data_IF_203180415306
#
_entry.id   IF_203180415306
#
_cell.length_a   1.000
_cell.length_b   1.000
_cell.length_c   1.000
_cell.angle_alpha   90.00
_cell.angle_beta   90.00
_cell.angle_gamma   90.00
#
_symmetry.space_group_name_H-M   'P 1'
#
loop_
_entity.id
_entity.type
_entity.pdbx_description
1 polymer ?
#
# COMPACT_ATOMS: atom_id res chain seq x y z
N UNK A 1 -1.85 -0.65 -10.67
CA UNK A 1 -2.64 0.24 -11.08
C UNK A 1 -2.75 0.78 -9.96
N UNK A 2 -2.79 0.02 -8.58
CA UNK A 2 -2.36 0.91 -7.31
C UNK A 2 -1.60 1.75 -7.28
N UNK A 3 -0.63 1.41 -7.31
CA UNK A 3 0.60 2.36 -7.12
C UNK A 3 0.29 3.52 -8.17
N UNK A 4 0.26 3.62 -8.88
CA UNK A 4 -0.17 5.09 -9.83
C UNK A 4 -1.13 5.61 -9.28
N UNK A 5 -2.38 5.14 -8.68
CA UNK A 5 -3.71 5.51 -8.31
C UNK A 5 -3.34 6.24 -6.90
N UNK A 6 -2.65 5.61 -5.99
CA UNK A 6 -1.91 5.97 -4.73
C UNK A 6 -0.62 7.29 -5.27
N UNK A 7 0.62 7.10 -5.83
CA UNK A 7 0.95 8.40 -6.52
C UNK A 7 -0.09 9.50 -6.85
N UNK A 8 -0.96 9.31 -7.48
CA UNK A 8 -2.05 10.80 -8.02
C UNK A 8 -2.22 11.48 -6.46
N UNK A 9 -2.61 10.29 -5.43
CA UNK A 9 -3.52 10.90 -3.87
C UNK A 9 -2.35 11.22 -3.64
N UNK A 10 -1.13 10.85 -3.03
CA UNK A 10 -0.28 11.75 -2.92
C UNK A 10 0.43 13.02 -2.99
N UNK A 11 0.70 12.65 -4.69
CA UNK A 11 1.08 13.84 -5.26
C UNK A 11 0.35 14.52 -5.28
N UNK A 12 -1.10 15.13 -4.84
CA UNK A 12 -1.95 15.89 -4.59
C UNK A 12 -1.79 16.29 -3.31
N UNK A 13 -1.63 15.66 -2.31
CA UNK A 13 -1.07 16.47 -1.02
C UNK A 13 0.10 16.89 -1.14
N UNK A 14 0.96 16.93 -2.39
CA UNK A 14 2.22 17.65 -2.13
C UNK A 14 2.08 18.94 -2.85
N UNK A 15 1.32 18.56 -3.82
CA UNK A 15 1.08 19.97 -4.62
C UNK A 15 -0.16 20.67 -4.26
N UNK A 16 -1.39 20.44 -3.53
CA UNK A 16 -2.40 21.14 -3.15
C UNK A 16 -3.39 20.81 -3.93
N UNK A 17 -4.32 21.63 -4.05
CA UNK A 17 -5.03 21.52 -4.73
C UNK A 17 -5.45 22.45 -5.78
N UNK A 18 -5.57 22.37 -7.28
CA UNK A 18 -5.70 23.96 -7.98
C UNK A 18 -6.53 24.48 -7.62
N UNK A 19 -6.20 25.90 -8.04
CA UNK A 19 -7.09 26.90 -7.38
C UNK A 19 -6.92 27.51 -6.26
N UNK A 20 -6.22 26.92 -5.06
CA UNK A 20 -5.97 27.21 -3.84
C UNK A 20 -4.52 27.83 -4.25
N UNK A 21 -4.06 29.32 -3.02
CA UNK A 21 -3.05 29.63 -2.46
C UNK A 21 -2.03 29.04 -2.64
N UNK A 22 -2.19 27.73 -1.96
CA UNK A 22 -0.69 26.41 -1.43
C UNK A 22 -0.69 25.52 -3.01
N UNK A 23 -0.89 25.87 -3.78
CA UNK A 23 -0.90 25.06 -4.92
C UNK A 23 0.30 25.46 -5.81
N UNK A 24 1.38 24.38 -5.90
CA UNK A 24 2.48 23.65 -6.52
C UNK A 24 3.58 24.50 -5.86
N UNK A 25 3.23 24.94 -4.47
CA UNK A 25 4.40 25.65 -3.67
C UNK A 25 5.87 25.08 -3.75
N UNK A 26 6.49 25.41 -4.20
CA UNK A 26 7.97 25.14 -4.40
C UNK A 26 8.66 24.61 -3.09
N UNK A 27 8.41 25.08 -1.96
CA UNK A 27 8.53 24.44 -0.96
C UNK A 27 7.98 23.05 -0.25
N UNK A 28 6.93 22.91 -0.69
CA UNK A 28 6.00 21.36 -0.41
C UNK A 28 6.98 20.82 -1.50
N UNK A 29 7.30 21.00 -3.07
CA UNK A 29 7.39 20.29 -3.81
C UNK A 29 9.53 19.67 -3.60
N UNK A 30 10.14 20.66 -2.76
CA UNK A 30 11.10 20.76 -2.60
C UNK A 30 11.60 20.14 -1.36
N UNK A 31 10.73 20.09 -0.35
CA UNK A 31 10.71 19.03 0.97
C UNK A 31 10.52 17.75 0.44
N UNK A 32 9.51 17.69 -0.90
CA UNK A 32 9.37 16.07 -1.21
C UNK A 32 9.92 15.82 -2.09
N UNK A 33 10.88 15.97 -2.80
CA UNK A 33 11.69 15.79 -3.66
C UNK A 33 13.15 15.40 -2.62
N UNK A 34 13.23 16.36 -1.92
CA UNK A 34 14.41 16.34 -0.98
C UNK A 34 14.40 14.61 -0.25
N UNK A 35 13.09 14.48 0.62
CA UNK A 35 12.55 13.12 0.90
C UNK A 35 12.86 11.64 0.20
N UNK A 36 12.70 12.17 -1.05
CA UNK A 36 12.72 11.12 -2.26
C UNK A 36 14.34 10.84 -2.73
N UNK A 37 14.74 12.19 -2.76
CA UNK A 37 16.40 12.06 -2.73
C UNK A 37 17.27 11.07 -1.66
N UNK A 38 16.63 11.66 -0.32
CA UNK A 38 17.61 11.13 0.64
C UNK A 38 17.12 9.54 0.71
N UNK A 39 15.75 9.43 0.38
CA UNK A 39 15.38 7.91 0.48
C UNK A 39 16.40 6.89 -0.34
N UNK A 40 16.64 7.98 -1.83
CA UNK A 40 17.43 7.04 -3.02
C UNK A 40 19.35 6.95 -2.54
N UNK A 41 19.64 7.72 -1.85
CA UNK A 41 20.77 7.93 -1.27
C UNK A 41 21.08 7.05 -0.10
N UNK A 42 20.48 6.99 1.11
CA UNK A 42 20.51 6.09 2.06
C UNK A 42 20.07 4.73 1.85
N UNK A 43 19.35 4.28 0.52
CA UNK A 43 19.32 2.86 -0.14
C UNK A 43 20.65 2.66 -1.08
N UNK A 44 21.11 3.85 -1.58
CA UNK A 44 22.53 3.40 -2.40
C UNK A 44 23.79 3.51 -1.46
N UNK A 45 23.69 4.05 -0.12
CA UNK A 45 25.14 4.25 0.25
C UNK A 45 25.05 3.20 1.69
N UNK A 46 24.07 2.44 2.20
CA UNK A 46 23.15 1.59 3.07
C UNK A 46 23.49 0.62 2.60
N UNK A 47 24.01 -0.82 3.02
CA UNK A 47 23.72 -2.40 2.82
C UNK A 47 23.31 -2.97 3.50
N UNK A 48 22.94 -4.42 3.41
CA UNK A 48 22.48 -4.86 4.34
C UNK A 48 21.12 -4.78 4.83
N UNK A 49 20.74 -4.85 6.27
CA UNK A 49 19.42 -4.04 6.86
C UNK A 49 19.34 -2.98 7.22
N UNK A 50 20.42 -1.83 7.44
CA UNK A 50 20.56 -0.44 7.10
C UNK A 50 19.94 -0.20 5.85
N UNK A 51 20.45 -0.67 4.73
CA UNK A 51 19.46 -0.27 3.03
C UNK A 51 18.08 -0.56 3.19
N UNK A 52 17.22 -1.39 4.26
CA UNK A 52 15.36 -1.49 4.32
C UNK A 52 15.54 -0.53 5.15
N UNK A 53 15.94 0.24 6.12
CA UNK A 53 15.84 1.18 6.45
C UNK A 53 15.50 2.02 5.36
N UNK A 54 16.69 2.67 4.62
CA UNK A 54 16.59 3.87 3.68
C UNK A 54 14.83 4.61 3.65
N UNK A 55 14.09 4.52 3.46
CA UNK A 55 12.81 4.92 3.74
C UNK A 55 12.70 5.61 4.82
N UNK A 56 13.21 5.03 6.06
CA UNK A 56 12.54 5.67 7.72
C UNK A 56 13.77 6.78 7.55
N UNK A 57 14.88 6.56 7.17
CA UNK A 57 16.01 7.28 7.35
C UNK A 57 15.60 8.22 5.89
N UNK A 58 14.71 8.41 5.13
CA UNK A 58 14.28 9.21 4.26
C UNK A 58 13.97 10.20 4.88
N UNK A 59 12.62 9.82 5.40
CA UNK A 59 11.43 10.68 6.34
C UNK A 59 11.63 11.45 7.29
N UNK A 60 12.86 10.55 7.80
CA UNK A 60 13.58 11.45 8.87
C UNK A 60 14.66 12.39 8.52
N UNK A 61 15.32 12.03 7.97
CA UNK A 61 15.96 13.31 6.69
C UNK A 61 15.01 14.57 6.06
N UNK A 62 13.94 14.17 5.90
CA UNK A 62 13.11 14.94 5.15
C UNK A 62 12.70 15.66 6.54
N UNK A 63 11.94 15.18 7.27
CA UNK A 63 11.60 15.50 8.65
C UNK A 63 12.53 16.91 9.26
N UNK A 64 13.71 16.31 9.23
CA UNK A 64 15.09 17.56 9.96
C UNK A 64 15.17 18.49 8.96
N UNK A 65 14.96 18.65 8.07
CA UNK A 65 14.92 19.47 6.79
C UNK A 65 14.07 20.02 6.88
N UNK A 66 12.50 19.85 7.33
CA UNK A 66 11.53 20.29 6.85
C UNK A 66 11.36 21.23 8.41
N UNK A 67 11.89 20.41 9.51
CA UNK A 67 12.39 21.64 11.13
C UNK A 67 13.31 22.53 11.02
N UNK A 68 14.28 22.50 9.92
CA UNK A 68 15.39 23.34 9.77
C UNK A 68 15.09 24.58 8.98
N UNK A 69 14.12 24.90 8.27
CA UNK A 69 13.55 25.77 7.38
C UNK A 69 11.93 26.52 8.20
N UNK A 70 11.79 25.76 9.39
CA UNK A 70 10.92 26.36 9.74
C UNK A 70 9.41 25.72 9.62
N UNK A 71 9.07 24.46 9.03
CA UNK A 71 7.76 24.07 8.06
C UNK A 71 7.32 23.21 8.66
N UNK A 72 8.07 22.88 10.61
CA UNK A 72 7.69 22.23 11.40
C UNK A 72 7.14 22.96 12.84
N UNK A 73 5.77 22.78 13.58
CA UNK A 73 5.76 23.22 15.11
C UNK A 73 5.53 21.96 15.87
N UNK A 74 6.21 22.35 17.26
CA UNK A 74 6.27 21.36 18.16
C UNK A 74 5.45 21.60 19.22
N UNK A 75 5.01 22.91 19.49
CA UNK A 75 4.23 23.47 20.47
C UNK A 75 2.80 22.48 21.20
N UNK A 76 2.39 21.60 19.92
CA UNK A 76 2.15 20.50 20.60
C UNK A 76 2.39 19.11 21.06
N UNK A 77 3.44 18.99 20.74
CA UNK A 77 4.11 17.59 20.90
C UNK A 77 4.32 17.44 22.44
N UNK A 78 4.68 17.97 23.60
CA UNK A 78 4.79 17.66 25.02
C UNK A 78 3.65 17.97 25.79
N UNK A 79 2.99 18.90 25.76
CA UNK A 79 1.58 18.74 26.23
C UNK A 79 0.62 17.44 26.49
N UNK A 80 0.55 17.75 26.99
CA UNK A 80 -0.95 16.79 27.60
C UNK A 80 -0.83 15.21 27.98
N UNK A 81 -1.75 14.23 27.84
CA UNK A 81 -1.58 12.64 28.30
C UNK A 81 -0.30 12.62 27.46
N UNK A 82 0.43 11.45 28.28
CA UNK A 82 1.61 10.56 27.93
C UNK A 82 0.77 9.10 27.03
N UNK A 83 0.01 8.58 27.92
CA UNK A 83 -1.01 7.17 26.89
C UNK A 83 -1.99 7.67 26.60
N UNK A 84 -2.44 7.38 25.15
CA UNK A 84 -3.50 7.58 24.33
C UNK A 84 -4.06 5.95 23.87
N UNK A 85 -5.15 5.75 24.17
CA UNK A 85 -5.96 4.44 24.05
C UNK A 85 -7.00 4.33 22.50
N UNK A 86 -6.76 3.20 21.87
CA UNK A 86 -7.37 3.66 20.62
C UNK A 86 -9.14 3.59 20.79
N UNK A 87 -9.41 4.53 19.76
CA UNK A 87 -10.96 4.50 20.22
C UNK A 87 -11.94 3.50 18.88
N UNK A 88 -12.53 3.04 19.61
CA UNK A 88 -13.67 2.27 19.15
C UNK A 88 -14.37 2.80 18.06
N UNK A 89 -14.93 2.98 16.91
CA UNK A 89 -15.82 3.26 16.02
C UNK A 89 -15.29 4.78 15.50
N UNK A 90 -13.85 5.15 15.40
CA UNK A 90 -13.80 6.76 15.56
C UNK A 90 -14.57 6.66 14.39
N UNK A 91 -14.99 6.89 12.65
CA UNK A 91 -15.76 7.09 12.21
C UNK A 91 -16.85 6.78 12.06
N UNK A 92 -18.00 6.71 13.78
CA UNK A 92 -19.23 5.97 13.67
C UNK A 92 -19.31 4.59 13.77
N UNK A 93 -21.18 4.29 14.00
CA UNK A 93 -21.27 3.18 13.52
C UNK A 93 -20.97 2.43 11.90
N UNK A 94 -20.71 0.93 12.08
CA UNK A 94 -20.32 0.22 11.12
C UNK A 94 -21.73 0.35 10.55
N UNK A 95 -21.81 0.90 8.75
CA UNK A 95 -22.85 0.95 7.58
C UNK A 95 -22.42 -0.22 6.59
N UNK A 96 -23.46 -0.78 6.47
CA UNK A 96 -23.35 -2.19 5.04
C UNK A 96 -23.79 -1.34 3.71
N UNK A 97 -22.26 -0.90 3.06
CA UNK A 97 -23.11 0.04 1.89
C UNK A 97 -22.19 -1.65 0.84
N UNK A 98 -23.28 -2.58 0.29
CA UNK A 98 -23.25 -3.54 -0.79
C UNK A 98 -22.33 -2.43 -2.00
N UNK A 99 -22.50 -1.59 -2.19
CA UNK A 99 -21.62 -1.03 -3.86
C UNK A 99 -20.54 -0.98 -3.34
N UNK A 100 -20.10 0.21 -2.33
CA UNK A 100 -19.05 0.26 -2.07
C UNK A 100 -18.28 -0.90 -1.45
N UNK A 101 -18.84 -1.83 -0.83
CA UNK A 101 -18.20 -3.48 -0.34
C UNK A 101 -17.22 -3.67 -1.75
N UNK A 102 -18.25 -3.77 -2.92
CA UNK A 102 -17.45 -4.44 -4.53
C UNK A 102 -15.76 -4.54 -4.62
N UNK A 103 -15.33 -3.13 -4.19
CA UNK A 103 -13.76 -2.79 -4.76
C UNK A 103 -13.06 -2.96 -3.81
N UNK A 104 -13.30 -3.10 -2.39
CA UNK A 104 -12.99 -3.76 -1.26
C UNK A 104 -12.59 -5.43 -1.06
N UNK A 105 -14.09 -6.05 -1.74
CA UNK A 105 -13.92 -7.67 -1.94
C UNK A 105 -12.72 -7.64 -2.67
N UNK A 106 -12.95 -7.43 -4.00
CA UNK A 106 -11.96 -7.20 -5.41
C UNK A 106 -10.41 -7.13 -4.47
N UNK A 107 -10.09 -6.12 -3.64
CA UNK A 107 -8.89 -6.21 -3.62
C UNK A 107 -8.28 -6.93 -2.41
N UNK A 108 -10.17 -7.76 -1.51
CA UNK A 108 -9.00 -8.78 -0.39
C UNK A 108 -9.12 -10.19 -0.92
N UNK A 109 -9.55 -10.43 -1.94
CA UNK A 109 -8.81 -11.32 -2.62
C UNK A 109 -7.73 -11.55 -3.92
N UNK A 110 -7.92 -10.24 -4.23
CA UNK A 110 -5.83 -10.37 -4.54
C UNK A 110 -5.22 -10.10 -3.70
N UNK A 111 -5.41 -9.33 -2.15
CA UNK A 111 -4.75 -9.79 -1.16
C UNK A 111 -4.53 -11.27 -0.36
N UNK A 112 -5.39 -11.92 -0.82
CA UNK A 112 -5.25 -13.26 -0.63
C UNK A 112 -4.48 -14.41 -1.79
N UNK A 113 -4.29 -13.75 -3.19
CA UNK A 113 -3.40 -14.49 -3.82
C UNK A 113 -1.42 -13.66 -3.44
N UNK A 114 -1.86 -12.69 -3.22
CA UNK A 114 -0.89 -12.11 -2.82
C UNK A 114 0.12 -12.86 -1.38
N UNK A 115 -0.53 -12.66 -0.33
CA UNK A 115 -0.18 -13.82 1.11
C UNK A 115 -0.22 -15.10 0.67
N UNK A 116 -0.60 -15.82 -0.20
CA UNK A 116 -0.55 -17.06 -0.70
C UNK A 116 1.03 -16.91 -0.98
N UNK A 117 1.53 -16.48 -2.00
CA UNK A 117 2.81 -15.94 -2.58
C UNK A 117 3.68 -16.05 -1.46
N UNK A 118 3.45 -15.27 -0.89
CA UNK A 118 4.08 -14.59 0.63
C UNK A 118 4.66 -15.70 1.33
N UNK A 119 3.18 -16.41 1.76
CA UNK A 119 3.33 -17.42 2.74
C UNK A 119 4.60 -18.97 2.52
N UNK A 120 3.77 -19.31 0.79
CA UNK A 120 5.09 -20.13 0.33
C UNK A 120 6.27 -19.50 0.81
N UNK A 121 6.78 -18.24 -0.19
CA UNK A 121 8.08 -17.80 -0.03
C UNK A 121 8.77 -17.68 1.23
N UNK A 122 8.08 -17.24 2.28
CA UNK A 122 8.72 -17.36 3.60
C UNK A 122 9.02 -18.83 4.12
N UNK A 123 7.90 -19.88 3.90
CA UNK A 123 8.58 -21.31 4.34
C UNK A 123 9.47 -21.74 3.01
N UNK A 124 10.14 -21.71 2.31
CA UNK A 124 11.42 -21.69 1.71
C UNK A 124 12.35 -20.79 2.39
N UNK A 125 12.35 -19.67 2.30
CA UNK A 125 13.27 -18.68 3.07
C UNK A 125 13.57 -19.72 4.37
N UNK A 126 12.35 -19.93 5.50
CA UNK A 126 12.99 -20.74 6.91
C UNK A 126 13.12 -22.22 6.62
N UNK A 127 13.03 -22.84 5.21
CA UNK A 127 13.82 -24.35 5.19
C UNK A 127 12.99 -24.98 5.52
N UNK A 128 11.30 -25.01 5.61
CA UNK A 128 10.01 -25.50 5.76
C UNK A 128 9.17 -25.67 4.94
N UNK A 129 9.05 -27.38 5.01
CA UNK A 129 8.07 -28.24 4.14
C UNK A 129 6.82 -27.73 4.57
N UNK A 130 5.38 -27.05 3.93
CA UNK A 130 4.51 -26.47 4.54
C UNK A 130 3.13 -27.65 3.06
N UNK A 131 2.62 -28.02 3.53
CA UNK A 131 0.87 -27.66 3.14
C UNK A 131 0.53 -26.82 2.49
N UNK A 132 0.31 -26.34 1.28
CA UNK A 132 -0.26 -24.83 1.14
C UNK A 132 -1.38 -24.66 1.06
N UNK A 133 -2.26 -25.85 1.34
CA UNK A 133 -4.03 -26.44 1.43
C UNK A 133 -4.24 -26.23 3.06
N UNK A 134 -3.34 -25.97 4.13
CA UNK A 134 -3.37 -25.94 5.35
C UNK A 134 -2.97 -25.07 5.74
N UNK A 135 -1.83 -24.57 5.24
CA UNK A 135 -1.06 -23.40 6.42
C UNK A 135 -1.83 -21.91 5.06
N UNK A 136 -1.80 -21.90 4.20
CA UNK A 136 -2.41 -20.62 3.48
C UNK A 136 -4.04 -20.22 3.70
N UNK A 137 -4.98 -20.99 4.20
CA UNK A 137 -6.12 -20.62 4.81
C UNK A 137 -6.21 -19.97 6.04
N UNK A 138 -4.75 -20.62 7.02
CA UNK A 138 -4.90 -20.08 8.89
C UNK A 138 -4.06 -18.86 8.45
N UNK A 139 -2.97 -18.42 7.63
CA UNK A 139 -2.81 -17.16 7.16
C UNK A 139 -3.62 -16.43 6.86
N UNK A 140 -4.42 -16.21 6.09
CA UNK A 140 -6.20 -15.34 5.12
C UNK A 140 -6.71 -15.26 6.68
N UNK A 141 -6.99 -16.15 7.15
CA UNK A 141 -7.73 -16.02 8.42
C UNK A 141 -7.08 -15.19 9.69
N UNK A 142 -6.05 -15.49 9.57
CA UNK A 142 -5.48 -14.47 10.59
C UNK A 142 -5.35 -12.92 10.06
N UNK A 143 -5.37 -12.69 8.44
CA UNK A 143 -5.28 -11.69 7.73
C UNK A 143 -6.56 -10.66 7.69
N UNK A 144 -7.39 -11.69 7.81
CA UNK A 144 -8.88 -11.20 7.78
C UNK A 144 -9.43 -10.37 9.32
N UNK A 145 -8.85 -11.14 10.29
CA UNK A 145 -9.22 -11.26 11.73
C UNK A 145 -8.89 -9.91 12.26
N UNK A 146 -7.74 -9.46 12.18
CA UNK A 146 -6.92 -8.88 12.02
C UNK A 146 -7.57 -7.28 11.29
N UNK A 147 -7.55 -7.10 10.14
CA UNK A 147 -8.85 -6.55 8.95
C UNK A 147 -9.78 -6.23 9.78
N UNK A 148 -10.40 -6.82 10.35
CA UNK A 148 -11.61 -6.54 11.08
C UNK A 148 -11.73 -6.03 12.00
N UNK A 149 -10.71 -6.39 13.34
CA UNK A 149 -10.12 -5.80 14.25
C UNK A 149 -9.75 -4.63 13.77
N UNK A 150 -9.03 -4.10 13.47
CA UNK A 150 -8.26 -2.81 12.43
C UNK A 150 -9.97 -1.36 12.31
N UNK A 151 -10.68 -2.57 11.16
CA UNK A 151 -11.67 -1.69 10.94
C UNK A 151 -12.12 -0.70 11.59
N UNK A 152 -12.60 -1.61 12.81
CA UNK A 152 -13.37 -1.49 14.64
C UNK A 152 -12.19 -0.65 15.35
N UNK A 153 -11.42 -0.69 14.94
CA UNK A 153 -10.45 0.43 15.61
C UNK A 153 -10.09 1.66 14.71
N UNK A 154 -10.36 1.93 13.15
CA UNK A 154 -10.52 3.15 11.92
C UNK A 154 -9.13 2.60 11.40
N UNK A 155 -8.56 1.96 10.92
CA UNK A 155 -7.58 1.57 10.46
C UNK A 155 -8.23 0.79 8.74
N UNK A 156 -7.10 0.71 7.92
CA UNK A 156 -7.39 -0.03 6.59
C UNK A 156 -7.46 -1.21 6.85
N UNK A 157 -7.42 -2.06 5.62
CA UNK A 157 -7.68 -3.31 5.78
C UNK A 157 -5.55 -3.71 5.49
N UNK A 158 -5.58 -4.79 6.97
CA UNK A 158 -4.25 -4.99 7.31
C UNK A 158 -3.85 -6.81 6.51
N UNK A 159 -2.96 -6.29 5.73
CA UNK A 159 -2.31 -7.40 5.27
C UNK A 159 -0.91 -7.92 4.95
N UNK A 160 -0.82 -9.19 5.24
CA UNK A 160 0.71 -9.40 5.03
C UNK A 160 1.94 -8.42 4.29
N UNK A 161 3.33 -8.29 4.62
CA UNK A 161 4.06 -7.47 4.02
C UNK A 161 5.34 -8.69 4.03
N UNK A 162 5.02 -8.90 2.37
CA UNK A 162 6.41 -9.40 1.79
C UNK A 162 7.96 -8.99 2.08
N UNK A 163 7.53 -7.64 2.58
CA UNK A 163 9.24 -7.21 2.92
C UNK A 163 9.90 -7.80 4.05
N UNK A 164 9.04 -8.35 4.31
CA UNK A 164 9.78 -8.90 6.28
C UNK A 164 10.51 -10.20 5.92
N UNK A 165 10.47 -11.23 4.31
CA UNK A 165 11.21 -11.97 3.60
C UNK A 165 12.64 -11.65 3.24
N UNK A 166 12.45 -10.40 2.82
CA UNK A 166 13.75 -10.24 2.15
C UNK A 166 14.61 -10.01 3.94
N UNK A 167 14.45 -9.23 4.95
CA UNK A 167 14.96 -9.53 6.18
C UNK A 167 15.06 -10.54 6.78
N UNK A 168 14.41 -11.79 7.14
CA UNK A 168 14.61 -12.85 7.38
C UNK A 168 15.90 -13.92 6.58
N UNK A 169 15.57 -13.69 5.21
CA UNK A 169 16.80 -13.92 4.02
C UNK A 169 18.24 -13.74 4.81
N UNK A 170 18.32 -12.21 4.78
CA UNK A 170 19.44 -11.74 4.79
C UNK A 170 19.91 -11.72 6.50
N UNK A 171 19.57 -11.65 7.41
CA UNK A 171 19.59 -11.65 9.03
C UNK A 171 19.59 -13.38 9.08
N UNK A 172 19.33 -14.42 8.86
CA UNK A 172 19.02 -15.81 8.45
C UNK A 172 18.66 -16.17 9.97
N UNK A 173 17.20 -15.08 10.95
CA UNK A 173 17.04 -15.42 11.88
C UNK A 173 15.46 -15.14 11.94
N UNK A 174 15.01 -16.45 11.90
CA UNK A 174 13.76 -17.40 11.64
C UNK A 174 12.99 -17.56 13.02
N UNK A 175 13.37 -17.04 14.09
CA UNK A 175 12.36 -16.85 15.33
C UNK A 175 11.06 -16.05 15.03
N UNK A 176 9.85 -16.89 15.50
CA UNK A 176 8.65 -16.43 15.22
C UNK A 176 8.58 -15.26 16.42
N UNK A 177 9.28 -15.41 17.64
CA UNK A 177 9.13 -14.27 18.59
C UNK A 177 9.64 -13.08 18.10
N UNK A 178 10.49 -12.71 17.32
CA UNK A 178 11.06 -11.64 16.64
C UNK A 178 9.84 -10.82 16.17
N UNK A 179 9.17 -11.33 15.93
CA UNK A 179 7.87 -10.69 14.76
C UNK A 179 6.83 -10.38 16.04
N UNK A 180 6.73 -11.25 17.15
CA UNK A 180 6.25 -11.25 18.09
C UNK A 180 6.16 -10.26 18.83
N UNK A 181 7.90 -9.51 19.78
CA UNK A 181 8.23 -8.56 20.11
C UNK A 181 8.11 -7.22 19.18
N UNK A 182 8.35 -7.35 18.06
CA UNK A 182 8.26 -6.37 17.17
C UNK A 182 6.88 -5.53 17.52
N UNK A 183 5.94 -6.59 17.23
CA UNK A 183 4.70 -6.32 17.04
C UNK A 183 4.40 -5.31 18.41
N UNK A 184 4.54 -5.70 19.76
CA UNK A 184 4.47 -5.49 21.13
C UNK A 184 5.32 -4.04 21.27
N UNK A 185 6.46 -3.97 20.83
CA UNK A 185 6.96 -2.32 20.81
C UNK A 185 5.85 -1.51 20.08
N UNK A 186 5.86 -2.01 18.60
CA UNK A 186 5.10 -1.00 18.01
C UNK A 186 3.38 -0.81 18.52
N UNK A 187 2.88 -1.55 19.36
CA UNK A 187 1.81 -1.45 20.24
C UNK A 187 2.30 -0.24 21.23
N UNK A 188 2.97 -0.12 22.04
CA UNK A 188 3.93 0.34 23.10
C UNK A 188 3.94 1.56 22.65
N UNK A 189 4.82 1.71 21.11
CA UNK A 189 4.84 2.95 20.55
C UNK A 189 3.25 3.56 20.05
N UNK A 190 2.50 2.85 19.90
CA UNK A 190 1.25 3.23 19.33
C UNK A 190 0.94 3.95 20.47
N UNK A 191 0.55 3.66 21.38
CA UNK A 191 0.18 4.00 23.16
C UNK A 191 0.83 5.51 23.50
N UNK A 192 2.12 5.51 23.34
CA UNK A 192 2.70 6.73 23.68
C UNK A 192 2.70 8.04 22.83
N UNK A 193 1.76 8.77 23.29
CA UNK A 193 1.15 9.62 22.44
C UNK A 193 1.95 11.16 21.89
N UNK A 194 3.32 11.31 22.67
CA UNK A 194 3.84 12.22 22.21
C UNK A 194 4.62 11.61 20.72
N UNK A 195 4.87 10.52 20.67
CA UNK A 195 5.00 10.18 18.90
C UNK A 195 4.02 10.30 17.75
N UNK A 196 2.60 10.02 18.50
CA UNK A 196 1.44 10.35 17.33
C UNK A 196 1.85 12.09 17.16
N UNK A 197 1.85 12.92 18.00
CA UNK A 197 1.92 14.30 18.38
C UNK A 197 3.07 14.73 17.33
N UNK A 198 4.31 14.23 17.51
CA UNK A 198 5.23 14.30 16.53
C UNK A 198 4.99 13.90 15.23
N UNK A 199 4.98 13.13 14.98
CA UNK A 199 4.05 12.66 13.72
C UNK A 199 3.18 13.66 12.95
N UNK A 200 2.09 13.74 13.48
CA UNK A 200 1.61 14.62 12.75
C UNK A 200 2.17 16.42 12.68
N UNK A 201 3.43 16.86 14.02
CA UNK A 201 3.81 18.00 12.93
C UNK A 201 4.87 17.92 11.79
N UNK A 202 4.89 16.32 11.10
CA UNK A 202 6.01 16.38 10.17
C UNK A 202 4.95 17.06 9.06
N UNK A 203 5.39 17.69 7.89
CA UNK A 203 5.11 17.86 6.85
C UNK A 203 4.47 17.39 6.11
N UNK A 204 3.16 17.16 5.15
CA UNK A 204 2.60 16.59 4.34
C UNK A 204 2.88 16.58 3.16
N UNK A 205 3.89 17.67 2.90
CA UNK A 205 5.07 16.73 1.67
C UNK A 205 6.40 15.78 2.16
N UNK A 206 6.02 15.94 3.29
CA UNK A 206 7.80 14.87 3.38
C UNK A 206 6.93 13.64 3.65
N UNK A 207 6.00 13.42 4.22
CA UNK A 207 5.18 12.14 4.36
C UNK A 207 4.98 11.92 3.20
N UNK A 208 4.75 12.66 1.65
CA UNK A 208 3.73 12.64 0.48
C UNK A 208 4.75 11.85 -0.09
N UNK A 209 5.98 12.57 -0.06
CA UNK A 209 7.27 11.81 -0.80
C UNK A 209 8.03 10.62 -0.39
N UNK A 210 7.91 10.06 1.07
CA UNK A 210 7.93 9.13 1.40
C UNK A 210 7.29 7.87 1.16
N UNK A 211 5.78 8.41 1.07
CA UNK A 211 4.60 7.38 0.42
C UNK A 211 4.53 7.16 -0.98
N UNK A 212 5.21 8.08 -1.87
CA UNK A 212 5.36 8.03 -3.25
C UNK A 212 6.28 7.27 -3.63
N UNK A 213 7.51 7.35 -3.13
CA UNK A 213 8.67 6.25 -3.50
C UNK A 213 8.13 4.80 -2.94
N UNK A 214 7.49 4.61 -1.83
CA UNK A 214 6.94 3.02 -1.41
C UNK A 214 6.01 2.69 -2.38
N UNK A 215 4.77 3.58 -2.43
CA UNK A 215 4.17 2.82 -3.81
C UNK A 215 4.81 2.71 -5.18
N UNK A 216 5.76 4.12 -5.43
CA UNK A 216 6.21 3.00 -6.90
C UNK A 216 7.14 1.36 -6.59
N UNK A 217 8.20 1.50 -5.35
CA UNK A 217 8.05 0.31 -5.17
C UNK A 217 7.26 -0.62 -5.73
N UNK A 218 6.20 -0.74 -4.59
CA UNK A 218 5.04 -1.70 -4.36
C UNK A 218 4.30 -1.82 -6.30
N UNK A 219 4.52 -0.74 -6.69
CA UNK A 219 4.43 -0.42 -8.72
C UNK A 219 5.59 -2.00 -8.92
N UNK A 220 6.46 -1.53 -9.14
CA UNK A 220 7.90 -2.08 -9.47
C UNK A 220 7.94 -3.37 -9.19
N UNK A 221 7.48 -4.13 -8.19
CA UNK A 221 7.27 -5.36 -7.14
C UNK A 221 6.03 -5.95 -8.09
N UNK A 222 4.64 -5.43 -8.86
CA UNK A 222 3.58 -5.82 -9.15
C UNK A 222 4.32 -6.40 -10.92
N UNK A 223 5.17 -5.15 -11.49
CA UNK A 223 6.13 -5.23 -12.53
C UNK A 223 6.91 -6.88 -12.30
N UNK A 224 7.30 -7.18 -11.74
CA UNK A 224 8.38 -8.02 -11.24
C UNK A 224 7.67 -9.52 -11.77
N UNK A 225 6.43 -9.27 -10.69
CA UNK A 225 5.44 -10.56 -11.13
C UNK A 225 4.85 -10.55 -12.30
N UNK A 226 4.68 -9.45 -13.29
CA UNK A 226 4.48 -9.57 -14.60
C UNK A 226 5.73 -10.50 -15.07
N UNK A 227 6.41 -10.39 -14.93
CA UNK A 227 7.94 -10.89 -15.65
C UNK A 227 7.64 -12.20 -16.07
N UNK A 228 7.06 -13.14 -15.19
CA UNK A 228 6.72 -14.38 -14.91
C UNK A 228 5.60 -15.13 -15.74
N UNK A 229 5.36 -14.08 -16.67
CA UNK A 229 4.13 -14.17 -17.67
C UNK A 229 4.67 -13.85 -19.21
N UNK A 230 4.71 -14.73 -20.49
CA UNK A 230 4.96 -14.25 -21.42
C UNK A 230 3.97 -13.48 -21.88
N UNK A 231 4.18 -12.47 -22.42
CA UNK A 231 3.20 -11.51 -22.65
C UNK A 231 3.56 -11.43 -24.24
N UNK A 232 4.57 -12.06 -24.98
CA UNK A 232 4.53 -12.57 -26.33
C UNK A 232 3.49 -12.91 -26.94
N UNK A 233 2.62 -13.99 -26.36
CA UNK A 233 1.47 -14.51 -27.03
C UNK A 233 0.24 -13.58 -26.50
N UNK A 234 -0.56 -13.82 -27.73
CA UNK A 234 -1.34 -12.46 -27.82
C UNK A 234 -2.38 -12.71 -27.15
N UNK A 235 -3.08 -14.16 -26.37
CA UNK A 235 -4.25 -13.94 -25.48
C UNK A 235 -3.45 -13.00 -24.18
N UNK A 236 -2.37 -13.54 -23.79
CA UNK A 236 -2.25 -12.55 -22.70
C UNK A 236 -1.68 -11.28 -22.26
N UNK A 237 -1.24 -10.67 -24.23
CA UNK A 237 -1.05 -9.88 -24.03
C UNK A 237 -2.48 -8.74 -24.01
N UNK A 238 -3.23 -9.28 -25.04
CA UNK A 238 -4.54 -8.71 -25.28
C UNK A 238 -5.17 -8.55 -23.37
N UNK A 239 -5.46 -9.65 -22.97
CA UNK A 239 -5.90 -9.55 -21.56
C UNK A 239 -5.17 -8.25 -20.80
N UNK A 240 -4.17 -8.31 -20.51
CA UNK A 240 -2.89 -7.26 -19.38
C UNK A 240 -3.13 -5.86 -20.50
N UNK A 241 -3.47 -5.64 -21.97
CA UNK A 241 -3.23 -4.57 -22.34
C UNK A 241 -5.19 -4.22 -21.94
N UNK A 242 -5.87 -4.73 -22.21
CA UNK A 242 -7.24 -4.12 -21.84
C UNK A 242 -7.68 -3.74 -20.38
N UNK A 243 -6.68 -4.75 -19.38
CA UNK A 243 -7.25 -4.77 -18.15
C UNK A 243 -6.30 -3.15 -17.50
N UNK A 244 -5.24 -2.64 -17.84
CA UNK A 244 -4.27 -1.52 -18.07
C UNK A 244 -5.28 -0.38 -18.57
N UNK A 245 -5.93 -1.07 -19.54
CA UNK A 245 -6.87 0.63 -20.11
C UNK A 245 -7.88 1.09 -19.01
N UNK A 246 -8.66 -0.25 -19.01
CA UNK A 246 -10.16 0.13 -18.22
C UNK A 246 -9.55 0.20 -16.75
N UNK A 247 -8.53 0.13 -16.30
CA UNK A 247 -8.08 0.50 -14.65
C UNK A 247 -7.67 2.12 -14.76
N UNK A 248 -6.73 2.05 -15.73
CA UNK A 248 -5.55 3.19 -16.05
C UNK A 248 -6.72 4.51 -16.27
N UNK A 249 -7.67 4.68 -17.13
CA UNK A 249 -8.73 5.15 -17.76
C UNK A 249 -9.40 6.27 -16.63
N UNK A 250 -10.28 5.84 -15.55
CA UNK A 250 -10.65 6.86 -14.34
C UNK A 250 -9.48 7.22 -13.83
N UNK A 251 -8.30 6.92 -13.60
CA UNK A 251 -6.95 7.20 -12.76
C UNK A 251 -6.55 8.85 -13.68
N UNK A 252 -6.34 8.28 -14.98
CA UNK A 252 -6.13 9.47 -15.86
C UNK A 252 -6.81 10.47 -16.47
N UNK A 253 -8.07 10.18 -16.14
CA UNK A 253 -9.34 11.56 -16.93
C UNK A 253 -10.21 11.62 -15.72
N UNK A 254 -9.83 12.32 -14.57
CA UNK A 254 -10.60 12.32 -13.16
C UNK A 254 -12.10 12.95 -13.90
N UNK A 255 -13.40 12.60 -13.48
CA UNK A 255 -14.70 12.89 -13.64
C UNK A 255 -14.99 12.22 -14.90
N UNK A 256 -14.66 11.45 -15.67
CA UNK A 256 -14.85 10.62 -17.10
C UNK A 256 -16.31 9.62 -16.36
N UNK A 257 -16.87 9.43 -15.42
CA UNK A 257 -17.77 8.90 -15.36
C UNK A 257 -18.82 9.69 -14.84
N UNK A 258 -18.58 11.63 -14.43
CA UNK A 258 -19.66 12.31 -14.04
C UNK A 258 -21.10 12.18 -14.19
N UNK A 259 -21.43 11.86 -15.32
CA UNK A 259 -22.82 12.09 -15.74
C UNK A 259 -23.42 10.48 -16.04
N UNK A 260 -22.62 9.66 -15.16
CA UNK A 260 -22.99 7.91 -14.70
C UNK A 260 -23.57 8.28 -13.43
N UNK A 261 -25.02 7.35 -12.81
CA UNK A 261 -25.06 7.09 -12.14
C UNK A 261 -24.60 6.92 -10.39
N UNK A 262 -24.66 7.90 -9.50
CA UNK A 262 -23.72 8.11 -8.76
C UNK A 262 -23.37 6.15 -8.00
N UNK A 263 -24.21 5.11 -7.57
CA UNK A 263 -23.79 3.71 -7.73
C UNK A 263 -22.28 3.24 -8.46
N UNK A 264 -22.87 4.15 -9.80
CA UNK A 264 -21.51 3.12 -10.96
C UNK A 264 -20.40 3.66 -11.31
N UNK A 265 -20.77 5.47 -10.37
CA UNK A 265 -19.32 6.29 -10.16
C UNK A 265 -18.46 5.20 -8.99
N UNK A 266 -19.09 5.07 -8.10
CA UNK A 266 -18.21 4.03 -7.01
C UNK A 266 -17.16 3.14 -7.58
N UNK A 267 -18.08 2.06 -8.21
CA UNK A 267 -17.36 1.20 -8.83
C UNK A 267 -16.41 1.54 -10.34
N UNK A 268 -16.72 2.43 -11.22
CA UNK A 268 -16.41 1.89 -12.53
C UNK A 268 -14.84 3.72 -12.43
N UNK A 269 -15.27 4.11 -11.32
CA UNK A 269 -14.23 5.38 -10.72
C UNK A 269 -12.76 4.61 -10.16
N UNK A 270 -13.46 3.45 -9.54
CA UNK A 270 -12.16 3.13 -9.14
C UNK A 270 -11.40 1.91 -10.22
N UNK A 271 -10.12 2.36 -10.19
CA UNK A 271 -9.54 2.20 -11.25
C UNK A 271 -8.55 0.70 -11.22
N UNK A 272 -8.48 0.58 -9.82
CA UNK A 272 -7.76 -0.78 -9.09
C UNK A 272 -9.94 -2.40 -9.81
N UNK A 273 -10.67 -1.83 -9.15
CA UNK A 273 -11.86 -2.57 -9.23
C UNK A 273 -11.95 -3.14 -10.96
N UNK A 274 -12.00 -1.51 -12.10
CA UNK A 274 -12.11 -2.25 -13.12
C UNK A 274 -11.19 -2.63 -13.70
N UNK A 275 -9.34 -2.50 -13.39
CA UNK A 275 -8.71 -3.33 -13.97
C UNK A 275 -8.73 -4.59 -13.99
N UNK A 276 -9.14 -4.75 -12.37
CA UNK A 276 -9.42 -6.41 -12.02
C UNK A 276 -9.92 -7.41 -12.60
N UNK A 277 -11.64 -6.59 -12.98
CA UNK A 277 -12.76 -7.34 -13.58
C UNK A 277 -12.73 -7.09 -14.74
N UNK A 278 -11.79 -6.31 -15.39
CA UNK A 278 -11.36 -6.60 -17.07
C UNK A 278 -10.26 -7.51 -17.02
N UNK A 279 -9.25 -7.83 -16.46
CA UNK A 279 -8.47 -9.18 -16.44
C UNK A 279 -9.48 -10.15 -16.16
N UNK A 280 -10.14 -10.49 -15.12
CA UNK A 280 -10.95 -11.80 -14.79
C UNK A 280 -11.71 -12.02 -16.46
N UNK A 281 -12.55 -11.22 -16.38
CA UNK A 281 -13.38 -11.52 -17.63
C UNK A 281 -12.16 -11.94 -18.91
N UNK A 282 -11.70 -11.00 -19.22
CA UNK A 282 -10.59 -11.15 -20.75
C UNK A 282 -10.20 -12.63 -20.81
N UNK A 283 -9.55 -13.13 -18.86
CA UNK A 283 -8.79 -14.19 -18.97
C UNK A 283 -10.04 -15.44 -19.15
N UNK A 284 -11.24 -15.34 -18.72
CA UNK A 284 -12.51 -16.04 -18.80
C UNK A 284 -12.31 -16.34 -20.26
N UNK A 285 -12.55 -15.24 -21.12
CA UNK A 285 -13.30 -14.94 -22.77
C UNK A 285 -11.93 -15.71 -23.42
N UNK A 286 -10.41 -15.46 -23.00
CA UNK A 286 -9.90 -15.95 -24.11
C UNK A 286 -8.99 -17.47 -23.61
N UNK A 287 -9.11 -17.79 -22.13
CA UNK A 287 -8.90 -19.14 -21.74
C UNK A 287 -9.97 -20.23 -21.57
N UNK A 288 -11.04 -19.69 -21.44
CA UNK A 288 -12.12 -20.88 -20.62
C UNK A 288 -13.52 -20.45 -21.75
N UNK A 289 -13.80 -19.80 -22.51
CA UNK A 289 -14.82 -19.71 -23.59
C UNK A 289 -13.77 -20.32 -24.99
N UNK A 290 -14.39 -21.62 -25.74
CA UNK A 290 -14.06 -21.68 -26.69
C UNK A 290 -12.75 -22.47 -26.88
N UNK A 291 -12.23 -23.06 -25.87
CA UNK A 291 -10.98 -23.87 -26.35
C UNK A 291 -11.33 -25.07 -26.97
N UNK A 292 -11.23 -25.12 -28.23
CA UNK A 292 -11.21 -25.94 -28.99
C UNK A 292 -9.88 -27.10 -28.56
N UNK A 293 -10.55 -28.17 -27.92
CA UNK A 293 -8.88 -29.66 -27.70
C UNK A 293 -8.93 -30.24 -29.04
N UNK A 294 -7.63 -29.80 -29.43
CA UNK A 294 -7.35 -30.08 -30.60
C UNK A 294 -6.83 -31.39 -30.04
N UNK A 295 -7.73 -32.50 -30.26
CA UNK A 295 -6.87 -34.31 -30.25
C UNK A 295 -5.83 -34.03 -30.63
#
# INVERSE_FOLDING_TARGET
>A
LVSVNLIKVYGAIIVGRPGTPGFADPVNIGLALATVAFTVGFARVLTGTLGQLSVMLGLLAGAVVGAAIGAMSFDGVLPGPLLTRPTLFPFGTPTFDLIAAIPLLIFSVISMAEATGQTIAVAEVVGKEINPRDVVPRTIRGDALMSLIGGLLGTSLIITSGENIGIVRATGIKSRYVTATAGVILIAIALFAPLGRLANAIPAAVVGGTAMIVFAIIGTMGIDMLRRVDLRGHANMFILASALTMGLLPIVVPGLYSKFPSNLQILLGNGLAMGVLTAVLMNILFHHVGSKTSS
#
